data_IF_321269443036
#
_entry.id   IF_321269443036
#
_cell.length_a   1.000
_cell.length_b   1.000
_cell.length_c   1.000
_cell.angle_alpha   90.00
_cell.angle_beta   90.00
_cell.angle_gamma   90.00
#
_symmetry.space_group_name_H-M   'P 1'
#
loop_
_entity.id
_entity.type
_entity.pdbx_description
1 polymer ?
#
# COMPACT_ATOMS: atom_id res chain seq x y z
N UNK A 1 -28.28 -12.02 -1.24
CA UNK A 1 -27.85 -11.63 -1.64
C UNK A 1 -28.03 -10.01 -1.43
N UNK A 2 -28.49 -9.27 -0.26
CA UNK A 2 -29.17 -8.66 0.42
C UNK A 2 -27.73 -7.88 1.15
N UNK A 3 -27.01 -8.71 1.76
CA UNK A 3 -25.80 -8.12 2.52
C UNK A 3 -25.11 -7.33 1.73
N UNK A 4 -25.05 -7.73 0.62
CA UNK A 4 -23.25 -7.11 -0.16
C UNK A 4 -23.74 -6.22 -1.25
N UNK A 5 -24.81 -5.75 -0.87
CA UNK A 5 -25.99 -5.04 -1.44
C UNK A 5 -25.77 -3.81 -0.43
N UNK A 6 -26.28 -3.70 0.58
CA UNK A 6 -25.69 -3.09 1.74
C UNK A 6 -24.78 -2.27 1.90
N UNK A 7 -23.21 -3.46 1.72
CA UNK A 7 -22.44 -3.21 1.99
C UNK A 7 -21.66 -2.26 0.71
N UNK A 8 -22.10 -2.17 -0.47
CA UNK A 8 -21.78 -1.68 -1.45
C UNK A 8 -22.35 -0.14 -1.47
N UNK A 9 -23.46 0.02 -0.89
CA UNK A 9 -23.85 1.14 -0.87
C UNK A 9 -23.18 2.14 0.54
N UNK A 10 -23.18 1.43 1.73
CA UNK A 10 -22.73 2.25 2.28
C UNK A 10 -21.34 2.72 2.26
N UNK A 11 -20.25 2.09 1.51
CA UNK A 11 -18.61 1.95 0.42
C UNK A 11 -18.93 3.46 -0.39
N UNK A 12 -20.02 3.18 -1.03
CA UNK A 12 -20.28 4.87 -1.95
C UNK A 12 -20.71 5.40 -1.35
N UNK A 13 -21.47 5.63 -0.03
CA UNK A 13 -21.64 7.10 0.70
C UNK A 13 -20.25 7.27 0.92
N UNK A 14 -19.60 6.45 1.93
CA UNK A 14 -18.72 7.02 2.39
C UNK A 14 -17.47 7.63 1.54
N UNK A 15 -16.96 7.28 0.60
CA UNK A 15 -16.62 7.70 -0.72
C UNK A 15 -17.03 9.20 -1.03
N UNK A 16 -18.23 9.07 -0.95
CA UNK A 16 -18.49 10.41 -1.65
C UNK A 16 -18.70 11.49 -0.70
N UNK A 17 -18.95 10.79 0.88
CA UNK A 17 -18.92 11.67 2.10
C UNK A 17 -16.79 12.15 1.97
N UNK A 18 -16.19 11.42 1.96
CA UNK A 18 -14.56 12.00 1.57
C UNK A 18 -14.60 13.07 0.28
N UNK A 19 -14.71 12.80 -0.64
CA UNK A 19 -14.48 13.70 -1.85
C UNK A 19 -15.35 14.50 -1.59
N UNK A 20 -16.55 15.20 -0.68
CA UNK A 20 -17.28 16.15 -0.96
C UNK A 20 -16.25 17.08 0.33
N UNK A 21 -15.55 16.41 1.32
CA UNK A 21 -14.95 17.12 2.41
C UNK A 21 -13.75 17.50 1.57
N UNK A 22 -12.99 16.94 0.90
CA UNK A 22 -11.95 17.39 -0.01
C UNK A 22 -11.92 18.38 -0.97
N UNK A 23 -12.97 18.27 -1.01
CA UNK A 23 -13.51 19.51 -2.27
C UNK A 23 -13.71 20.97 -1.52
N UNK A 24 -14.57 20.46 -0.04
CA UNK A 24 -14.45 21.83 0.49
C UNK A 24 -13.23 22.43 0.88
N UNK A 25 -12.70 21.58 1.14
CA UNK A 25 -11.01 21.96 1.48
C UNK A 25 -10.36 22.80 0.65
N UNK A 26 -10.73 22.34 -0.53
CA UNK A 26 -9.69 23.12 -2.00
C UNK A 26 -10.30 24.26 -2.23
N UNK A 27 -11.55 24.56 -2.08
CA UNK A 27 -11.82 25.93 -2.08
C UNK A 27 -10.94 27.05 -1.94
N UNK A 28 -10.41 27.86 -3.03
CA UNK A 28 -9.01 28.86 -2.42
C UNK A 28 -9.84 30.11 -1.81
N UNK A 29 -10.00 30.59 -0.77
CA UNK A 29 -10.63 32.11 -0.50
C UNK A 29 -9.72 32.82 -0.94
N UNK A 30 -9.78 33.67 -2.03
CA UNK A 30 -8.92 34.58 -2.29
C UNK A 30 -8.41 35.66 -1.21
N UNK A 31 -7.61 35.99 -0.53
CA UNK A 31 -7.52 37.14 0.46
C UNK A 31 -7.56 38.05 -0.28
N UNK A 32 -8.07 39.10 1.03
CA UNK A 32 -8.25 40.17 0.81
C UNK A 32 -7.13 40.56 0.36
N UNK A 33 -6.88 41.81 -0.20
CA UNK A 33 -5.43 42.55 -0.80
C UNK A 33 -5.61 43.18 0.59
N UNK A 34 -4.64 43.11 1.61
CA UNK A 34 -4.75 44.22 2.64
C UNK A 34 -2.75 44.34 2.42
N UNK A 35 -2.57 45.82 2.83
CA UNK A 35 -1.49 46.05 2.40
C UNK A 35 -0.52 45.76 2.40
N UNK A 36 0.75 45.13 1.80
CA UNK A 36 1.67 44.71 1.79
C UNK A 36 2.72 44.60 3.00
N UNK A 37 2.70 43.57 3.52
CA UNK A 37 3.99 42.67 4.76
C UNK A 37 5.36 43.03 3.96
N UNK A 38 6.10 43.86 4.44
CA UNK A 38 7.39 43.27 4.37
C UNK A 38 7.91 42.11 3.96
N UNK A 39 8.12 41.67 2.50
CA UNK A 39 8.34 40.15 2.36
C UNK A 39 8.61 39.58 3.16
N UNK A 40 8.69 38.45 4.21
CA UNK A 40 9.62 37.67 5.15
C UNK A 40 10.78 36.81 4.24
N UNK A 41 11.71 37.12 3.88
CA UNK A 41 12.93 36.22 3.48
C UNK A 41 12.37 34.41 3.48
N UNK A 42 12.20 34.28 4.40
CA UNK A 42 11.72 33.31 4.87
C UNK A 42 10.67 32.48 4.41
N UNK A 43 9.63 33.34 3.95
CA UNK A 43 8.15 33.01 3.63
C UNK A 43 8.42 32.46 2.17
N UNK A 44 9.54 32.88 1.31
CA UNK A 44 9.94 32.06 -0.05
C UNK A 44 10.53 30.79 0.36
N UNK A 45 11.51 30.58 1.16
CA UNK A 45 12.17 29.36 1.54
C UNK A 45 11.61 28.28 1.93
N UNK A 46 10.29 28.67 2.79
CA UNK A 46 9.20 27.57 3.30
C UNK A 46 8.31 27.48 2.37
N UNK A 47 7.70 28.43 1.04
CA UNK A 47 7.02 27.79 0.41
C UNK A 47 7.64 26.48 -0.96
N UNK A 48 9.09 27.15 -1.08
CA UNK A 48 9.77 26.48 -1.71
C UNK A 48 9.82 24.71 -0.74
N UNK A 49 9.91 24.91 0.18
CA UNK A 49 10.36 23.54 1.01
C UNK A 49 8.68 22.40 1.33
N UNK A 50 7.47 23.34 0.88
CA UNK A 50 6.24 22.90 1.29
C UNK A 50 6.06 22.56 -0.30
N UNK A 51 6.58 23.47 -1.43
CA UNK A 51 6.34 22.47 -2.67
C UNK A 51 7.32 21.44 -3.23
N UNK A 52 8.72 21.00 -2.33
CA UNK A 52 9.30 19.72 -2.70
C UNK A 52 8.80 18.76 -1.78
N UNK A 53 8.22 19.42 -0.48
CA UNK A 53 7.65 18.15 0.60
C UNK A 53 6.60 17.45 -0.57
N UNK A 54 5.49 18.15 -1.30
CA UNK A 54 4.47 17.44 -1.64
C UNK A 54 4.60 17.04 -2.55
N UNK A 55 5.99 17.66 -3.61
CA UNK A 55 6.64 16.18 -4.92
C UNK A 55 6.67 14.71 -4.28
N UNK A 56 7.35 15.14 -2.82
CA UNK A 56 8.15 13.80 -2.47
C UNK A 56 7.03 13.37 -1.40
N UNK A 57 5.71 13.56 -1.23
CA UNK A 57 4.66 13.04 -1.01
C UNK A 57 4.05 12.38 -1.75
N UNK A 58 3.59 13.00 -3.04
CA UNK A 58 2.92 12.43 -4.25
C UNK A 58 3.51 11.83 -4.81
N UNK A 59 5.00 11.47 -4.88
CA UNK A 59 5.80 10.66 -5.70
C UNK A 59 5.80 8.87 -4.54
N UNK A 60 5.79 9.09 -3.26
CA UNK A 60 5.88 8.14 -2.27
C UNK A 60 4.59 7.47 -2.16
N UNK A 61 3.44 8.17 -2.39
CA UNK A 61 1.78 8.28 -2.42
C UNK A 61 2.17 6.98 -3.79
N UNK A 62 1.85 7.68 -5.19
CA UNK A 62 1.98 6.79 -6.41
C UNK A 62 2.42 5.67 -6.24
N UNK A 63 3.88 5.48 -5.37
CA UNK A 63 4.49 4.20 -4.93
C UNK A 63 3.83 3.56 -3.76
N UNK A 64 3.14 3.67 -2.92
CA UNK A 64 2.16 2.88 -2.27
C UNK A 64 0.89 2.23 -2.62
N UNK A 65 -0.03 2.80 -3.74
CA UNK A 65 -0.45 2.75 -4.81
C UNK A 65 -0.27 1.58 -5.32
N UNK A 66 0.73 1.62 -5.78
CA UNK A 66 1.54 0.41 -7.01
C UNK A 66 1.46 -0.78 -5.96
N UNK A 67 2.50 -0.61 -4.42
CA UNK A 67 2.42 -1.66 -4.01
C UNK A 67 1.47 -2.38 -3.53
N UNK A 68 0.38 -1.94 -3.15
CA UNK A 68 -1.49 -1.91 -3.09
C UNK A 68 -1.77 -2.74 -4.10
N UNK A 69 -1.76 -2.50 -5.59
CA UNK A 69 -2.22 -3.39 -6.67
C UNK A 69 -1.40 -4.45 -6.64
N UNK A 70 -0.22 -4.62 -6.27
CA UNK A 70 0.93 -5.43 -6.45
C UNK A 70 0.24 -6.68 -5.30
N UNK A 71 -0.01 -6.21 -4.30
CA UNK A 71 -0.72 -6.76 -2.96
C UNK A 71 -1.90 -8.03 -3.54
N UNK A 72 -2.99 -6.92 -3.87
CA UNK A 72 -3.95 -7.38 -4.63
C UNK A 72 -3.41 -8.64 -5.88
N UNK A 73 -2.51 -8.23 -6.72
CA UNK A 73 -2.54 -9.19 -7.59
C UNK A 73 -1.80 -10.32 -7.14
N UNK A 74 -0.55 -10.40 -6.29
CA UNK A 74 -0.16 -11.62 -5.53
C UNK A 74 -1.01 -12.56 -4.80
N UNK A 75 -2.15 -11.51 -4.09
CA UNK A 75 -3.68 -12.38 -3.46
C UNK A 75 -4.17 -13.09 -4.66
N UNK A 76 -4.65 -12.55 -5.31
CA UNK A 76 -5.29 -13.67 -6.56
C UNK A 76 -4.66 -14.48 -7.23
N UNK A 77 -3.44 -14.42 -7.28
CA UNK A 77 -2.67 -15.51 -7.69
C UNK A 77 -2.21 -16.63 -6.75
N UNK A 78 -2.50 -15.96 -5.19
CA UNK A 78 -2.66 -17.35 -4.35
C UNK A 78 -3.73 -18.18 -4.24
N UNK A 79 -4.69 -16.99 -3.91
CA UNK A 79 -6.14 -17.86 -3.86
C UNK A 79 -6.53 -18.94 -5.10
N UNK A 80 -5.76 -18.87 -6.63
CA UNK A 80 -6.26 -19.25 -7.57
C UNK A 80 -5.23 -20.88 -7.44
N UNK A 81 -3.79 -20.62 -7.08
CA UNK A 81 -3.44 -22.01 -6.51
C UNK A 81 -3.85 -22.69 -5.26
N UNK A 82 -4.44 -22.08 -4.41
CA UNK A 82 -4.93 -22.83 -3.27
C UNK A 82 -6.05 -23.43 -3.92
N UNK A 83 -7.12 -22.81 -4.80
CA UNK A 83 -8.29 -23.45 -5.04
C UNK A 83 -7.61 -25.04 -5.74
N UNK A 84 -6.57 -24.87 -6.83
CA UNK A 84 -6.02 -25.86 -7.58
C UNK A 84 -4.89 -26.77 -6.50
N UNK A 85 -4.38 -26.36 -5.75
CA UNK A 85 -3.46 -27.52 -4.19
C UNK A 85 -4.97 -27.99 -3.86
N UNK A 86 -5.91 -27.73 -3.27
CA UNK A 86 -7.25 -28.25 -2.86
C UNK A 86 -7.61 -29.37 -3.34
N UNK A 87 -8.25 -28.98 -4.64
CA UNK A 87 -8.53 -29.85 -6.03
C UNK A 87 -7.71 -31.07 -6.47
N UNK A 88 -6.08 -30.66 -6.55
CA UNK A 88 -5.37 -32.22 -6.46
C UNK A 88 -5.67 -32.84 -5.36
N UNK A 89 -5.35 -32.44 -3.95
CA UNK A 89 -5.28 -33.33 -2.66
C UNK A 89 -6.69 -33.85 -2.68
N UNK A 90 -7.54 -33.12 -2.68
CA UNK A 90 -9.11 -33.71 -2.94
C UNK A 90 -8.82 -35.07 -3.82
N UNK A 91 -8.39 -35.17 -5.03
CA UNK A 91 -8.20 -36.10 -6.44
C UNK A 91 -7.23 -37.29 -5.90
N UNK A 92 -6.29 -37.15 -5.08
CA UNK A 92 -5.12 -37.65 -4.49
C UNK A 92 -5.82 -38.70 -3.54
N UNK A 93 -6.86 -38.35 -2.73
CA UNK A 93 -7.70 -39.10 -1.40
C UNK A 93 -8.25 -39.71 -1.92
N UNK A 94 -8.82 -40.47 -3.16
CA UNK A 94 -9.23 -41.62 -3.91
C UNK A 94 -8.27 -42.68 -4.10
N UNK A 95 -8.61 -43.79 -3.32
CA UNK A 95 -8.15 -45.07 -2.98
C UNK A 95 -7.25 -45.58 -4.51
N UNK A 96 -6.14 -45.92 -4.98
CA UNK A 96 -5.73 -46.04 -6.16
C UNK A 96 -5.17 -47.98 -5.68
N UNK A 97 -5.62 -48.44 -6.60
CA UNK A 97 -5.52 -49.63 -7.06
C UNK A 97 -4.16 -50.21 -6.70
N UNK A 98 -3.20 -50.91 -5.91
CA UNK A 98 -2.02 -51.22 -5.87
C UNK A 98 -1.85 -52.56 -6.94
N UNK A 99 -1.26 -51.97 -8.03
CA UNK A 99 -0.84 -52.59 -9.14
C UNK A 99 0.70 -52.74 -9.20
N UNK A 100 1.38 -54.01 -9.47
CA UNK A 100 2.87 -54.21 -9.78
C UNK A 100 3.23 -53.19 -11.10
N UNK A 101 3.87 -52.16 -10.25
CA UNK A 101 4.86 -51.22 -11.50
C UNK A 101 5.97 -52.51 -12.10
N UNK A 102 6.00 -51.57 -13.40
CA UNK A 102 7.44 -52.14 -14.25
C UNK A 102 8.53 -50.79 -14.15
N UNK A 103 9.28 -51.18 -14.52
CA UNK A 103 10.52 -50.10 -14.23
C UNK A 103 10.38 -49.00 -15.47
N UNK A 104 9.33 -49.19 -16.73
CA UNK A 104 9.55 -48.37 -17.51
C UNK A 104 8.77 -47.48 -17.25
N UNK A 105 7.88 -47.73 -16.60
CA UNK A 105 6.32 -46.87 -15.81
C UNK A 105 7.23 -45.92 -14.87
N UNK A 106 7.87 -46.50 -13.77
CA UNK A 106 8.66 -45.65 -12.99
C UNK A 106 9.40 -44.53 -13.39
N UNK A 107 10.16 -45.05 -14.62
CA UNK A 107 11.06 -43.76 -15.85
C UNK A 107 10.57 -42.53 -15.89
N UNK A 108 8.93 -43.52 -16.70
CA UNK A 108 8.33 -42.45 -16.81
C UNK A 108 7.15 -41.40 -16.03
N UNK A 109 7.02 -42.12 -14.76
CA UNK A 109 6.64 -41.25 -13.79
C UNK A 109 7.71 -40.05 -13.32
N UNK A 110 8.82 -40.58 -13.03
CA UNK A 110 10.22 -39.70 -13.06
C UNK A 110 9.85 -38.55 -14.07
N UNK A 111 10.36 -38.90 -15.21
CA UNK A 111 10.23 -38.16 -16.31
C UNK A 111 9.10 -36.87 -16.38
N UNK A 112 8.10 -37.31 -16.11
CA UNK A 112 6.84 -36.68 -16.10
C UNK A 112 6.70 -35.98 -14.58
N UNK A 113 6.88 -35.63 -13.52
CA UNK A 113 7.61 -34.94 -12.87
C UNK A 113 8.24 -34.13 -12.80
N UNK A 114 9.61 -34.20 -13.36
CA UNK A 114 10.89 -33.51 -14.09
C UNK A 114 9.93 -32.45 -15.01
N UNK A 115 8.97 -32.78 -15.83
CA UNK A 115 8.56 -32.03 -16.84
C UNK A 115 7.47 -30.84 -16.55
N UNK A 116 6.65 -31.35 -15.65
CA UNK A 116 5.67 -30.69 -14.94
C UNK A 116 6.49 -29.35 -14.17
N UNK A 117 7.42 -29.92 -13.48
CA UNK A 117 8.38 -29.45 -12.44
C UNK A 117 8.76 -27.92 -13.22
N UNK A 118 9.66 -28.27 -14.07
CA UNK A 118 10.22 -27.24 -14.96
C UNK A 118 9.39 -26.44 -15.58
N UNK A 119 8.25 -26.96 -16.08
CA UNK A 119 7.15 -26.23 -16.49
C UNK A 119 6.33 -24.99 -15.94
N UNK A 120 6.00 -25.41 -14.32
CA UNK A 120 5.54 -24.86 -13.17
C UNK A 120 6.85 -23.52 -12.93
N UNK A 121 8.32 -23.88 -13.01
CA UNK A 121 9.19 -22.95 -12.71
C UNK A 121 9.88 -21.76 -13.76
N UNK A 122 9.20 -22.14 -15.34
CA UNK A 122 9.07 -21.55 -16.29
C UNK A 122 7.97 -20.78 -16.24
N UNK A 123 6.94 -20.63 -15.46
CA UNK A 123 5.74 -20.09 -15.69
C UNK A 123 5.94 -19.43 -14.11
N UNK A 124 7.27 -19.54 -13.20
CA UNK A 124 7.35 -18.76 -12.33
C UNK A 124 6.37 -19.29 -10.99
N UNK A 125 5.77 -20.29 -10.88
CA UNK A 125 4.81 -20.57 -10.12
C UNK A 125 5.97 -21.75 -8.90
N UNK A 126 6.91 -21.93 -9.25
CA UNK A 126 8.35 -22.48 -8.23
C UNK A 126 9.35 -21.43 -8.74
N UNK A 127 10.18 -21.75 -7.14
CA UNK A 127 11.77 -21.40 -7.16
C UNK A 127 12.72 -21.88 -7.99
N UNK A 128 13.65 -21.60 -8.14
CA UNK A 128 14.93 -22.15 -8.96
C UNK A 128 15.45 -23.70 -7.65
N UNK A 129 15.37 -22.91 -6.31
CA UNK A 129 15.39 -24.04 -5.16
C UNK A 129 14.75 -25.32 -5.37
N UNK A 130 13.40 -25.14 -5.04
CA UNK A 130 12.41 -25.73 -5.35
C UNK A 130 12.38 -26.75 -6.78
N UNK A 131 12.56 -26.11 -7.44
CA UNK A 131 13.00 -27.17 -8.94
C UNK A 131 14.66 -28.34 -8.84
N UNK A 132 15.41 -28.00 -8.25
CA UNK A 132 16.46 -28.23 -7.91
C UNK A 132 15.94 -29.34 -6.83
N UNK A 133 15.34 -29.50 -5.63
CA UNK A 133 14.54 -30.12 -4.79
C UNK A 133 13.93 -31.37 -5.40
N UNK A 134 12.93 -31.33 -6.44
CA UNK A 134 12.50 -31.82 -7.31
C UNK A 134 13.12 -32.57 -8.00
N UNK A 135 14.42 -31.95 -8.77
CA UNK A 135 15.28 -33.11 -9.41
C UNK A 135 16.06 -34.07 -8.77
N UNK A 136 16.47 -33.52 -7.48
CA UNK A 136 17.23 -34.16 -6.30
C UNK A 136 16.45 -34.96 -5.68
N UNK A 137 15.10 -35.42 -6.45
CA UNK A 137 14.32 -36.43 -5.20
C UNK A 137 14.07 -36.16 -4.06
N UNK A 138 14.05 -34.74 -3.44
CA UNK A 138 14.20 -34.43 -1.89
C UNK A 138 12.84 -34.26 -1.63
N UNK A 139 13.14 -34.44 -0.19
CA UNK A 139 11.40 -34.21 1.35
C UNK A 139 10.46 -34.57 0.17
N UNK A 140 9.82 -33.96 -0.09
CA UNK A 140 8.15 -34.96 -0.40
C UNK A 140 8.19 -35.26 -1.79
N UNK A 141 9.29 -35.10 -2.92
CA UNK A 141 9.45 -35.22 -4.13
C UNK A 141 10.00 -36.90 -4.17
N UNK A 142 9.06 -37.38 -4.31
CA UNK A 142 9.43 -39.43 -4.81
C UNK A 142 8.29 -38.90 -5.97
N UNK A 143 9.50 -39.87 -7.13
CA UNK A 143 8.88 -40.82 -8.62
C UNK A 143 8.21 -41.78 -8.10
N UNK A 144 8.18 -42.64 -7.37
CA UNK A 144 7.70 -43.70 -7.21
C UNK A 144 6.22 -43.48 -6.50
N UNK A 145 5.83 -42.06 -6.29
CA UNK A 145 4.92 -41.68 -5.57
C UNK A 145 3.70 -41.89 -7.47
N UNK A 146 2.28 -42.60 -7.10
CA UNK A 146 1.17 -41.62 -8.06
C UNK A 146 1.07 -40.49 -8.93
N UNK A 147 1.40 -40.70 -9.87
CA UNK A 147 1.28 -39.09 -10.85
C UNK A 147 0.11 -38.38 -10.16
N UNK A 148 -1.32 -38.33 -9.60
CA UNK A 148 -1.83 -38.15 -9.06
C UNK A 148 -1.44 -36.70 -7.49
N UNK A 149 -0.70 -38.29 -6.84
CA UNK A 149 -0.08 -37.91 -5.81
C UNK A 149 0.77 -36.91 -6.05
N UNK A 150 2.13 -36.92 -7.25
CA UNK A 150 3.14 -36.23 -7.48
C UNK A 150 2.75 -34.62 -7.87
N UNK A 151 1.18 -34.93 -8.53
CA UNK A 151 0.78 -33.73 -8.71
C UNK A 151 -0.07 -32.80 -7.41
N UNK A 152 -0.30 -33.66 -6.44
CA UNK A 152 -1.08 -32.64 -5.02
C UNK A 152 0.27 -32.40 -4.74
N UNK A 153 1.45 -32.95 -4.49
CA UNK A 153 2.80 -32.15 -4.12
C UNK A 153 3.01 -31.10 -4.62
N UNK A 154 2.91 -30.87 -6.09
CA UNK A 154 3.38 -29.85 -7.45
C UNK A 154 2.59 -28.59 -6.99
N UNK A 155 1.42 -28.88 -6.92
CA UNK A 155 0.28 -27.70 -6.81
C UNK A 155 0.49 -27.51 -4.99
N UNK A 156 0.69 -28.18 -4.11
CA UNK A 156 0.92 -28.12 -2.99
C UNK A 156 2.56 -26.73 -2.96
N UNK A 157 3.06 -27.25 -3.25
CA UNK A 157 4.36 -26.37 -3.42
C UNK A 157 4.58 -25.25 -4.23
N UNK A 158 3.40 -25.00 -5.53
CA UNK A 158 3.18 -23.97 -5.72
C UNK A 158 2.56 -23.19 -4.57
N UNK A 159 1.37 -23.20 -4.47
CA UNK A 159 0.65 -22.65 -3.19
C UNK A 159 1.67 -22.13 -2.59
N UNK A 160 2.70 -23.22 -1.82
CA UNK A 160 3.36 -22.34 -0.96
C UNK A 160 4.47 -20.80 -1.33
N UNK A 161 4.58 -21.45 -2.63
CA UNK A 161 5.38 -20.51 -3.58
C UNK A 161 4.86 -18.76 -3.40
N UNK A 162 3.44 -18.84 -4.11
CA UNK A 162 2.37 -17.93 -4.30
C UNK A 162 2.38 -17.29 -3.22
N UNK A 163 1.79 -17.97 -1.66
CA UNK A 163 1.73 -17.40 -0.28
C UNK A 163 2.71 -16.75 0.17
N UNK A 164 4.34 -16.83 -0.33
CA UNK A 164 5.66 -16.33 0.08
C UNK A 164 5.72 -15.08 -0.71
N UNK A 165 5.23 -14.81 -2.23
CA UNK A 165 5.17 -14.31 -2.89
C UNK A 165 4.13 -13.15 -2.19
N UNK A 166 2.78 -13.17 -1.69
CA UNK A 166 1.71 -12.49 -1.18
C UNK A 166 2.27 -11.99 -0.01
N UNK A 167 2.92 -12.32 0.78
CA UNK A 167 3.05 -12.12 2.45
C UNK A 167 4.70 -11.33 2.28
N UNK A 168 5.11 -11.60 1.11
CA UNK A 168 6.40 -10.35 1.10
C UNK A 168 5.55 -9.31 0.40
N UNK A 169 4.77 -9.39 -1.01
CA UNK A 169 4.27 -8.07 -1.78
C UNK A 169 3.63 -7.21 -0.11
N UNK A 170 2.91 -7.25 0.70
CA UNK A 170 2.22 -7.08 1.85
C UNK A 170 2.81 -6.33 2.94
N UNK A 171 4.15 -6.82 3.17
CA UNK A 171 5.40 -6.39 3.79
C UNK A 171 5.96 -5.26 3.09
N UNK A 172 6.31 -5.20 1.94
CA UNK A 172 6.41 -3.95 0.75
C UNK A 172 5.84 -2.76 0.79
N UNK A 173 4.06 -3.27 0.71
CA UNK A 173 3.28 -2.41 0.73
C UNK A 173 2.61 -1.06 2.34
N UNK A 174 3.08 -2.07 3.39
CA UNK A 174 3.26 -1.44 4.48
C UNK A 174 4.15 -0.59 4.82
N UNK A 175 5.61 -1.07 4.53
CA UNK A 175 6.82 0.09 4.06
C UNK A 175 6.18 1.23 3.78
N UNK A 176 6.17 1.23 2.07
CA UNK A 176 6.04 2.19 1.35
C UNK A 176 4.83 2.99 2.30
N UNK A 177 3.51 2.70 3.04
CA UNK A 177 2.84 3.13 3.38
C UNK A 177 3.01 3.79 4.12
N UNK A 178 4.10 3.46 5.48
CA UNK A 178 4.30 4.39 6.44
C UNK A 178 5.47 5.62 6.06
N UNK A 179 5.94 4.90 4.34
CA UNK A 179 6.83 6.05 4.13
C UNK A 179 5.81 6.89 3.90
N UNK A 180 4.84 7.06 2.57
CA UNK A 180 4.21 8.18 2.27
C UNK A 180 3.34 8.75 3.00
N UNK A 181 3.09 8.03 4.61
CA UNK A 181 2.14 8.89 5.84
C UNK A 181 3.16 9.70 6.34
N UNK A 182 4.75 9.25 6.75
CA UNK A 182 5.59 10.20 7.16
C UNK A 182 5.70 11.40 6.53
N UNK A 183 6.05 11.01 4.89
CA UNK A 183 6.44 12.38 3.85
C UNK A 183 4.70 13.43 3.93
N UNK A 184 3.49 12.52 3.69
CA UNK A 184 2.44 13.72 4.02
C UNK A 184 2.35 14.56 5.52
N UNK A 185 2.64 13.56 6.72
CA UNK A 185 2.89 14.38 7.62
C UNK A 185 3.86 15.27 7.71
N UNK A 186 5.18 15.28 7.13
CA UNK A 186 6.12 17.07 6.91
C UNK A 186 5.53 17.85 6.17
N UNK A 187 4.85 17.22 4.79
CA UNK A 187 4.23 18.24 4.25
C UNK A 187 3.12 19.29 5.44
N UNK A 188 1.92 18.48 6.01
CA UNK A 188 1.13 19.01 6.33
C UNK A 188 1.97 19.99 7.95
N UNK A 189 2.69 19.59 8.33
CA UNK A 189 3.95 20.21 9.33
C UNK A 189 4.50 21.95 8.83
N UNK A 190 4.78 22.09 7.45
CA UNK A 190 5.09 22.85 6.72
C UNK A 190 4.23 23.95 6.50
N UNK A 191 3.01 22.79 5.93
CA UNK A 191 1.99 24.04 5.73
C UNK A 191 1.25 24.65 6.96
N UNK A 192 1.45 24.22 8.10
CA UNK A 192 0.94 24.33 9.50
C UNK A 192 1.28 25.79 10.34
N UNK A 193 2.79 25.64 10.07
CA UNK A 193 3.84 26.50 10.92
C UNK A 193 3.53 28.14 10.45
N UNK A 194 3.28 28.39 9.06
CA UNK A 194 2.43 29.69 8.85
C UNK A 194 1.20 30.28 9.52
N UNK A 195 0.69 29.09 9.58
CA UNK A 195 -1.04 29.81 9.99
C UNK A 195 -0.65 30.16 11.65
N UNK A 196 0.07 28.69 12.17
CA UNK A 196 0.60 29.56 13.66
C UNK A 196 0.97 30.89 14.21
N UNK A 197 2.11 31.13 12.92
CA UNK A 197 2.96 32.30 13.29
C UNK A 197 2.08 33.47 13.13
N UNK A 198 0.88 33.37 12.23
CA UNK A 198 0.42 34.54 11.74
C UNK A 198 -0.50 34.40 13.15
N UNK A 199 -1.26 33.22 13.81
CA UNK A 199 -2.47 33.39 14.84
C UNK A 199 -1.48 33.97 16.20
N UNK A 200 -0.15 34.11 16.04
CA UNK A 200 0.39 34.27 17.72
C UNK A 200 0.74 35.75 17.28
N UNK A 201 1.27 36.27 15.81
CA UNK A 201 1.34 38.18 15.70
C UNK A 201 0.10 38.92 15.94
N UNK A 202 -0.67 37.71 14.97
CA UNK A 202 -2.41 38.91 15.72
C UNK A 202 -2.87 38.67 16.87
N UNK A 203 -2.21 38.12 17.94
CA UNK A 203 -2.63 37.77 19.67
C UNK A 203 -1.64 39.00 20.23
N UNK A 204 -0.16 38.91 19.55
CA UNK A 204 0.71 40.20 19.99
C UNK A 204 -0.01 41.37 19.58
N UNK A 205 -0.65 41.48 17.90
CA UNK A 205 -0.90 42.92 18.21
C UNK A 205 -1.72 43.36 18.99
N UNK A 206 -3.13 42.75 19.21
CA UNK A 206 -4.14 42.37 19.73
C UNK A 206 -4.04 43.33 21.67
N UNK A 207 -2.92 42.08 22.60
CA UNK A 207 -2.35 43.07 23.72
C UNK A 207 -1.55 43.82 23.67
N UNK A 208 -0.71 44.57 22.47
CA UNK A 208 -0.25 45.86 22.36
C UNK A 208 -1.19 46.69 21.97
N UNK A 209 -2.26 46.96 21.44
CA UNK A 209 -3.22 47.68 21.53
C UNK A 209 -4.08 48.29 22.59
N UNK A 210 -4.14 47.17 23.68
CA UNK A 210 -4.76 47.09 24.76
C UNK A 210 -4.07 47.84 25.74
N UNK A 211 -2.66 47.75 25.69
CA UNK A 211 -1.17 48.43 26.72
C UNK A 211 -1.26 49.91 26.25
N UNK A 212 -1.67 50.16 25.06
CA UNK A 212 -1.50 51.62 24.47
C UNK A 212 -1.77 52.76 25.70
N UNK A 213 -1.08 53.55 26.12
CA UNK A 213 -1.35 54.16 27.16
C UNK A 213 -2.02 55.61 26.37
N UNK A 214 -3.15 55.90 26.84
CA UNK A 214 -4.01 56.89 25.97
C UNK A 214 -3.65 58.30 26.07
N UNK A 215 -3.56 58.27 24.85
CA UNK A 215 -2.78 60.09 24.69
C UNK A 215 -3.63 61.11 25.24
N UNK A 216 -2.81 61.78 25.94
CA UNK A 216 -3.13 63.11 26.77
C UNK A 216 -3.83 63.78 26.15
N UNK A 217 -5.14 64.23 25.79
CA UNK A 217 -6.17 65.30 25.55
C UNK A 217 -5.22 66.82 24.91
N UNK A 218 -4.75 67.19 23.75
CA UNK A 218 -4.61 68.34 23.70
C UNK A 218 -4.87 69.74 24.55
N UNK A 219 -4.74 70.22 26.15
CA UNK A 219 -5.35 70.94 26.07
C UNK A 219 -5.34 71.87 25.30
N UNK A 220 -6.82 72.72 24.93
CA UNK A 220 -7.05 73.84 24.24
C UNK A 220 -7.03 74.79 24.79
N UNK A 221 -5.50 75.53 24.82
CA UNK A 221 -5.85 76.93 25.55
C UNK A 221 -6.51 77.94 25.00
N UNK A 222 -7.82 78.46 25.75
CA UNK A 222 -8.70 79.54 25.37
C UNK A 222 -7.20 80.71 26.12
N UNK A 223 -7.36 81.34 24.45
CA UNK A 223 -6.65 83.27 24.57
C UNK A 223 -7.81 84.12 25.04
N UNK A 224 -8.06 84.61 25.83
CA UNK A 224 -9.03 85.74 25.81
C UNK A 224 -8.47 87.24 25.30
#
# INVERSE_FOLDING_TARGET
MFIVEIAATIWTILLIAVAAATAFLAVPRRPARAAGPVADPRAGERALAAEQAAEVAGRLRAGWLRAQEQVDATWAAFDAADRDARRAAAASAFPILKQRRTRAELVDRERNLHRMATAACRRRELSIGQLNEVLAHRGAWNPRRHPVAQEAALRAAVREHRFAAYRAAAGQERLAWQEAEKAAATLRSLRAEPLTVRAQAGRDVRFGQQWAPARPAKARLAVR
#
